data_IF_277595378545
#
_entry.id   IF_277595378545
#
_cell.length_a   1.000
_cell.length_b   1.000
_cell.length_c   1.000
_cell.angle_alpha   90.00
_cell.angle_beta   90.00
_cell.angle_gamma   90.00
#
_symmetry.space_group_name_H-M   'P 1'
#
loop_
_entity.id
_entity.type
_entity.pdbx_description
1 polymer ?
#
# COMPACT_ATOMS: atom_id res chain seq x y z
N UNK A 1 -7.85 -8.33 -11.37
CA UNK A 1 -6.90 -8.06 -10.23
C UNK A 1 -5.97 -6.61 -11.12
N UNK A 2 -5.52 -6.13 -12.49
CA UNK A 2 -5.28 -5.39 -13.30
C UNK A 2 -6.14 -4.67 -12.78
N UNK A 3 -7.16 -4.15 -12.79
CA UNK A 3 -7.93 -2.62 -12.43
C UNK A 3 -7.97 -1.91 -11.02
N UNK A 4 -7.47 -3.08 -10.22
CA UNK A 4 -7.29 -2.51 -8.51
C UNK A 4 -5.81 -2.27 -9.00
N UNK A 5 -4.73 -2.46 -9.51
CA UNK A 5 -3.63 -2.07 -9.48
C UNK A 5 -3.58 -0.29 -10.11
N UNK A 6 -4.40 -0.20 -11.12
CA UNK A 6 -4.53 0.90 -12.20
C UNK A 6 -4.97 1.50 -11.38
N UNK A 7 -6.29 1.02 -10.60
CA UNK A 7 -6.90 2.20 -8.99
C UNK A 7 -6.12 2.97 -8.32
N UNK A 8 -5.17 1.88 -7.49
CA UNK A 8 -4.16 2.14 -6.45
C UNK A 8 -3.00 3.22 -7.19
N UNK A 9 -2.62 2.56 -8.50
CA UNK A 9 -1.83 3.62 -9.00
C UNK A 9 -2.63 5.57 -9.38
N UNK A 10 -3.74 5.63 -9.72
CA UNK A 10 -4.09 6.59 -9.79
C UNK A 10 -4.58 7.39 -8.59
N UNK A 11 -5.11 6.76 -7.30
CA UNK A 11 -5.29 7.41 -6.02
C UNK A 11 -3.23 7.21 -5.08
N UNK A 12 -2.69 7.05 -5.75
CA UNK A 12 -1.41 7.52 -4.53
C UNK A 12 -0.57 5.65 -5.40
N UNK A 13 0.71 6.29 -6.08
CA UNK A 13 1.38 5.66 -7.00
C UNK A 13 2.49 4.93 -5.59
N UNK A 14 2.83 5.58 -4.31
CA UNK A 14 3.36 5.07 -3.07
C UNK A 14 2.70 4.11 -2.47
N UNK A 15 0.99 3.66 -2.60
CA UNK A 15 0.59 2.45 -2.03
C UNK A 15 0.98 1.46 -3.04
N UNK A 16 0.80 1.72 -4.58
CA UNK A 16 1.07 0.50 -4.98
C UNK A 16 2.51 0.14 -4.96
N UNK A 17 3.61 0.79 -4.83
CA UNK A 17 4.83 0.34 -4.80
C UNK A 17 5.06 -0.09 -2.97
N UNK A 18 4.31 0.22 -2.41
CA UNK A 18 3.97 -0.64 -0.40
C UNK A 18 3.73 -1.96 -0.66
N UNK A 19 2.90 -2.02 -1.41
CA UNK A 19 2.40 -3.79 -2.21
C UNK A 19 3.09 -4.46 -2.84
N UNK A 20 3.97 -3.78 -3.84
CA UNK A 20 4.83 -4.47 -4.58
C UNK A 20 6.27 -4.97 -3.78
N UNK A 21 6.38 -4.06 -2.71
CA UNK A 21 7.55 -4.34 -1.92
C UNK A 21 7.17 -5.16 -0.65
N UNK A 22 5.83 -5.35 -0.36
CA UNK A 22 5.38 -5.98 0.43
C UNK A 22 6.08 -5.34 2.13
N UNK A 23 5.38 -6.06 2.79
CA UNK A 23 5.14 -5.37 4.39
C UNK A 23 6.62 -5.13 5.00
N UNK A 24 6.88 -3.60 5.92
CA UNK A 24 7.91 -2.84 6.08
C UNK A 24 8.20 -3.92 6.99
N UNK A 25 9.71 -4.01 7.09
CA UNK A 25 10.19 -5.14 8.25
C UNK A 25 11.44 -3.83 8.69
N UNK A 26 11.25 -3.16 9.73
CA UNK A 26 12.14 -2.40 10.03
C UNK A 26 13.46 -2.90 10.63
N UNK A 27 14.69 -2.95 10.03
CA UNK A 27 16.19 -3.91 10.80
C UNK A 27 16.97 -2.81 11.31
N UNK A 28 17.60 -3.02 11.72
CA UNK A 28 19.30 -2.72 12.31
C UNK A 28 20.45 -3.28 11.97
N UNK A 29 21.77 -2.78 12.12
CA UNK A 29 23.05 -3.67 12.13
C UNK A 29 23.64 -3.75 13.56
N UNK A 30 23.35 -4.73 13.87
CA UNK A 30 24.27 -5.26 15.09
C UNK A 30 25.29 -5.99 14.85
N UNK A 31 26.55 -5.75 15.31
CA UNK A 31 28.06 -6.81 15.52
C UNK A 31 28.01 -7.00 13.69
N UNK A 32 27.56 -6.06 12.41
CA UNK A 32 27.77 -6.40 11.47
C UNK A 32 26.64 -7.61 10.80
N UNK A 33 25.59 -7.71 11.79
CA UNK A 33 24.68 -8.69 11.56
C UNK A 33 23.07 -7.80 11.23
N UNK A 34 22.82 -8.20 10.14
CA UNK A 34 21.24 -6.95 9.89
C UNK A 34 20.04 -7.85 10.33
N UNK A 35 19.66 -7.52 11.45
CA UNK A 35 18.84 -8.04 12.85
C UNK A 35 17.07 -7.27 12.48
N UNK A 36 16.03 -7.46 12.93
CA UNK A 36 15.10 -7.20 13.18
C UNK A 36 14.72 -5.83 14.56
N UNK A 37 14.71 -4.90 14.05
CA UNK A 37 14.77 -3.39 14.84
C UNK A 37 13.47 -3.91 16.10
N UNK A 38 13.68 -4.39 17.55
CA UNK A 38 12.11 -3.83 18.14
C UNK A 38 11.63 -2.69 18.13
N UNK A 39 10.64 -3.21 18.74
CA UNK A 39 9.18 -1.91 18.47
C UNK A 39 9.36 -0.76 19.17
N UNK A 40 10.22 -0.91 20.65
CA UNK A 40 10.90 0.14 21.26
C UNK A 40 11.82 1.32 20.73
N UNK A 41 12.41 0.75 19.07
CA UNK A 41 13.84 1.75 19.19
C UNK A 41 12.84 2.11 17.79
N UNK A 42 11.85 2.17 17.54
CA UNK A 42 11.24 2.26 16.13
C UNK A 42 11.27 4.12 16.08
N UNK A 43 11.83 4.59 14.90
CA UNK A 43 11.99 5.82 14.63
C UNK A 43 10.79 6.71 13.54
N UNK A 44 10.85 7.90 13.04
CA UNK A 44 9.23 7.90 13.11
C UNK A 44 8.90 7.90 11.31
N UNK A 45 10.16 7.26 10.83
CA UNK A 45 10.64 6.71 9.34
C UNK A 45 9.64 5.60 9.45
N UNK A 46 9.93 4.17 10.32
CA UNK A 46 9.64 3.31 10.38
C UNK A 46 8.43 3.42 10.58
N UNK A 47 7.26 4.37 11.67
CA UNK A 47 6.38 4.67 11.83
C UNK A 47 5.42 4.59 10.84
N UNK A 48 6.23 5.66 9.80
CA UNK A 48 5.34 6.56 8.42
C UNK A 48 4.94 5.17 7.63
N UNK A 49 6.31 3.91 7.10
CA UNK A 49 5.85 3.32 6.53
C UNK A 49 5.14 2.24 7.03
N UNK A 50 4.95 1.97 8.48
CA UNK A 50 3.67 1.20 8.87
C UNK A 50 2.17 2.11 8.64
N UNK A 51 2.34 3.13 9.10
CA UNK A 51 1.26 3.95 8.36
C UNK A 51 0.37 3.58 6.96
N UNK A 52 1.83 3.76 6.26
CA UNK A 52 1.08 3.45 4.89
C UNK A 52 0.88 1.96 4.56
N UNK A 53 1.63 1.26 4.91
CA UNK A 53 0.96 -0.33 5.07
C UNK A 53 -0.09 -0.01 5.43
N UNK A 54 -0.99 -0.10 6.54
CA UNK A 54 -1.87 0.17 7.29
C UNK A 54 -3.30 1.03 6.11
N UNK A 55 -2.54 1.64 5.18
CA UNK A 55 -3.51 2.67 4.45
C UNK A 55 -3.74 2.00 2.89
N UNK A 56 -2.64 1.24 2.96
CA UNK A 56 -2.75 0.18 1.34
C UNK A 56 -3.67 -0.79 1.73
N UNK A 57 -3.68 -1.30 3.03
CA UNK A 57 -4.45 -2.55 3.58
C UNK A 57 -5.88 -1.89 3.57
N UNK A 58 -6.20 -0.48 4.08
CA UNK A 58 -7.67 -0.26 4.38
C UNK A 58 -8.32 0.51 2.97
N UNK A 59 -7.34 0.70 2.03
CA UNK A 59 -7.64 0.95 0.52
C UNK A 59 -8.02 0.09 -0.12
N UNK A 60 -7.11 -1.19 -0.15
CA UNK A 60 -7.64 -2.42 -0.76
C UNK A 60 -9.08 -2.75 0.05
N UNK A 61 -9.27 -2.89 1.17
CA UNK A 61 -11.09 -2.85 1.57
C UNK A 61 -11.31 -2.33 1.04
N UNK A 62 -11.52 -1.00 1.13
CA UNK A 62 -12.35 -0.28 0.57
C UNK A 62 -13.04 -0.63 -1.22
N UNK A 63 -11.97 -0.95 -1.80
CA UNK A 63 -11.27 -1.33 -3.38
C UNK A 63 -12.29 -2.09 -3.23
N UNK A 64 -12.27 -3.23 -2.49
CA UNK A 64 -13.20 -4.40 -2.18
C UNK A 64 -14.41 -4.40 -2.73
N UNK A 65 -14.75 -3.52 -1.99
CA UNK A 65 -16.54 -3.21 -1.61
C UNK A 65 -17.03 -3.20 -2.91
N UNK A 66 -16.32 -2.95 -4.41
CA UNK A 66 -16.68 -3.74 -5.71
C UNK A 66 -17.57 -3.15 -6.83
N UNK A 67 -18.86 -2.80 -6.14
CA UNK A 67 -20.07 -2.73 -6.86
C UNK A 67 -19.69 -1.34 -7.61
N UNK A 68 -19.16 -0.12 -6.92
CA UNK A 68 -18.87 0.80 -8.03
C UNK A 68 -17.87 0.87 -8.35
N UNK A 69 -16.84 0.31 -8.19
CA UNK A 69 -15.76 -0.19 -8.89
C UNK A 69 -16.14 -0.19 -9.98
N UNK A 70 -16.70 -1.21 -10.05
CA UNK A 70 -17.03 -2.14 -11.19
C UNK A 70 -17.84 -1.45 -12.47
N UNK A 71 -18.71 -0.78 -11.70
CA UNK A 71 -19.09 0.47 -12.31
C UNK A 71 -18.30 1.08 -13.42
N UNK A 72 -17.84 2.06 -12.36
CA UNK A 72 -16.53 3.38 -13.14
C UNK A 72 -15.71 2.08 -13.97
N UNK A 73 -15.24 0.87 -14.02
CA UNK A 73 -14.26 0.07 -14.68
C UNK A 73 -14.86 -0.19 -15.75
N UNK A 74 -16.24 -0.45 -15.99
CA UNK A 74 -16.91 -0.81 -17.37
C UNK A 74 -16.32 0.35 -18.57
N UNK A 75 -16.54 1.76 -17.90
CA UNK A 75 -16.35 2.67 -18.88
C UNK A 75 -14.87 2.82 -19.52
N UNK A 76 -15.25 3.10 -20.82
CA UNK A 76 -14.07 3.28 -21.28
C UNK A 76 -12.89 4.54 -21.33
N UNK A 77 -13.54 5.49 -20.95
CA UNK A 77 -13.31 6.70 -20.84
C UNK A 77 -13.98 7.23 -19.72
N UNK A 78 -13.37 8.44 -19.21
CA UNK A 78 -13.86 9.34 -18.53
C UNK A 78 -15.01 10.20 -18.88
N UNK A 79 -15.71 10.03 -20.35
CA UNK A 79 -16.78 10.49 -20.93
C UNK A 79 -17.77 9.75 -21.07
N UNK A 80 -17.28 8.53 -20.55
CA UNK A 80 -18.47 7.02 -20.76
C UNK A 80 -19.30 7.15 -19.50
N UNK A 81 -18.48 7.89 -17.99
CA UNK A 81 -19.23 7.74 -16.73
C UNK A 81 -20.33 8.27 -16.04
#
# INVERSE_FOLDING_TARGET
KAMLIIYLQSIDYNLWLSIENGPHKPTKIENNIVILKPRSEYIDGDKKLFFMDAKTMNTLYCALSVSDFNRISSCKNARDM
#
